data_IF_341383117444
#
_entry.id   IF_341383117444
#
_cell.length_a   1.000
_cell.length_b   1.000
_cell.length_c   1.000
_cell.angle_alpha   90.00
_cell.angle_beta   90.00
_cell.angle_gamma   90.00
#
_symmetry.space_group_name_H-M   'P 1'
#
loop_
_entity.id
_entity.type
_entity.pdbx_description
1 polymer ?
#
# COMPACT_ATOMS: atom_id res chain seq x y z
N UNK A 1 -6.11 -24.77 -0.21
CA UNK A 1 -6.83 -24.29 1.22
C UNK A 1 -7.26 -26.01 0.88
N UNK A 2 -8.09 -26.64 0.04
CA UNK A 2 -9.01 -28.21 0.18
C UNK A 2 -8.24 -29.55 0.51
N UNK A 3 -6.71 -29.35 -0.28
CA UNK A 3 -6.29 -30.71 0.55
C UNK A 3 -5.37 -30.37 1.54
N UNK A 4 -4.92 -29.18 2.39
CA UNK A 4 -5.11 -29.10 3.91
C UNK A 4 -6.20 -29.75 4.92
N UNK A 5 -7.22 -29.23 3.92
CA UNK A 5 -8.14 -29.35 5.18
C UNK A 5 -8.49 -30.85 4.97
N UNK A 6 -7.89 -31.10 3.90
CA UNK A 6 -8.21 -33.39 4.27
C UNK A 6 -7.40 -34.15 4.81
N UNK A 7 -6.08 -33.27 5.07
CA UNK A 7 -5.07 -33.89 5.24
C UNK A 7 -5.11 -33.99 7.18
N UNK A 8 -5.55 -32.27 7.64
CA UNK A 8 -6.07 -32.28 8.64
C UNK A 8 -7.19 -33.31 8.88
N UNK A 9 -8.54 -33.75 8.48
CA UNK A 9 -9.98 -34.34 8.63
C UNK A 9 -9.32 -35.79 8.61
N UNK A 10 -7.94 -36.45 7.76
CA UNK A 10 -7.47 -37.78 7.33
C UNK A 10 -6.60 -37.64 9.21
N UNK A 11 -6.47 -36.76 9.58
CA UNK A 11 -5.84 -36.83 10.86
C UNK A 11 -6.49 -37.50 12.15
N UNK A 12 -7.84 -36.40 12.17
CA UNK A 12 -8.38 -36.87 13.15
C UNK A 12 -9.15 -38.16 12.69
N UNK A 13 -9.84 -38.30 11.36
CA UNK A 13 -10.25 -39.82 11.21
C UNK A 13 -9.72 -40.96 11.77
N UNK A 14 -8.12 -41.18 11.73
CA UNK A 14 -7.24 -41.96 12.06
C UNK A 14 -7.44 -42.51 13.59
N UNK A 15 -7.30 -40.84 14.60
CA UNK A 15 -7.54 -41.03 15.71
C UNK A 15 -9.10 -41.69 15.99
N UNK A 16 -9.64 -41.35 15.55
CA UNK A 16 -11.40 -42.26 15.53
C UNK A 16 -11.62 -43.38 15.56
N UNK A 17 -10.82 -44.05 14.27
CA UNK A 17 -10.72 -45.57 14.06
C UNK A 17 -9.58 -45.67 14.99
N UNK A 18 -8.98 -45.39 16.31
CA UNK A 18 -8.19 -46.33 16.88
C UNK A 18 -8.55 -46.75 17.44
N UNK A 19 -7.95 -48.08 18.15
CA UNK A 19 -8.51 -49.32 18.88
C UNK A 19 -8.65 -48.48 20.37
N UNK A 20 -9.52 -48.64 20.81
CA UNK A 20 -9.31 -47.90 23.07
C UNK A 20 -8.12 -47.83 23.21
N UNK A 21 -7.41 -49.42 23.68
CA UNK A 21 -6.32 -49.27 23.99
C UNK A 21 -5.38 -48.36 23.44
N UNK A 22 -5.35 -47.96 22.34
CA UNK A 22 -4.36 -46.72 21.74
C UNK A 22 -4.70 -45.81 21.61
N UNK A 23 -6.16 -45.38 21.90
CA UNK A 23 -6.00 -43.77 21.67
C UNK A 23 -4.97 -42.82 22.22
N UNK A 24 -4.59 -43.29 23.43
CA UNK A 24 -3.57 -42.18 23.81
C UNK A 24 -2.05 -42.20 23.21
N UNK A 25 -1.73 -43.01 22.69
CA UNK A 25 -0.68 -43.22 21.44
C UNK A 25 -0.88 -42.41 20.55
N UNK A 26 -2.09 -42.37 19.82
CA UNK A 26 -2.49 -41.75 18.24
C UNK A 26 -2.54 -40.21 19.10
N UNK A 27 -2.96 -40.06 19.91
CA UNK A 27 -3.33 -38.30 20.06
C UNK A 27 -2.15 -37.90 20.30
N UNK A 28 -0.83 -38.26 20.86
CA UNK A 28 0.58 -38.03 21.27
C UNK A 28 1.42 -37.72 19.59
N UNK A 29 1.06 -38.43 19.36
CA UNK A 29 1.32 -38.78 17.68
C UNK A 29 0.90 -37.49 16.54
N UNK A 30 -0.39 -37.29 16.92
CA UNK A 30 -1.00 -36.38 16.30
C UNK A 30 -1.10 -34.88 16.76
N UNK A 31 -0.69 -34.85 17.90
CA UNK A 31 -0.23 -33.38 18.56
C UNK A 31 1.25 -33.28 18.06
N UNK A 32 1.86 -34.15 18.21
CA UNK A 32 3.52 -33.86 17.88
C UNK A 32 3.72 -33.34 16.00
N UNK A 33 2.92 -34.26 15.07
CA UNK A 33 2.14 -33.79 13.88
C UNK A 33 1.79 -32.42 13.71
N UNK A 34 1.09 -31.73 14.65
CA UNK A 34 0.67 -30.37 14.51
C UNK A 34 1.71 -29.63 14.88
N UNK A 35 2.40 -29.84 15.67
CA UNK A 35 3.50 -29.58 15.78
C UNK A 35 4.26 -28.94 14.79
N UNK A 36 4.85 -29.83 14.48
CA UNK A 36 5.84 -29.42 12.86
C UNK A 36 5.18 -28.86 12.24
N UNK A 37 3.92 -29.23 11.74
CA UNK A 37 2.96 -28.21 10.96
C UNK A 37 2.67 -26.64 11.17
N UNK A 38 2.87 -26.29 12.56
CA UNK A 38 2.88 -25.22 12.84
C UNK A 38 3.98 -24.78 12.30
N UNK A 39 5.45 -25.13 12.76
CA UNK A 39 6.41 -24.99 11.65
C UNK A 39 6.62 -24.49 11.02
N UNK A 40 5.96 -25.29 9.64
CA UNK A 40 5.62 -25.42 8.46
C UNK A 40 4.98 -24.00 8.18
N UNK A 41 3.90 -24.07 9.12
CA UNK A 41 3.26 -22.23 9.08
C UNK A 41 3.91 -20.88 9.31
N UNK A 42 4.96 -21.39 9.98
CA UNK A 42 5.70 -20.23 10.14
C UNK A 42 7.07 -20.04 8.97
N UNK A 43 7.08 -20.66 8.39
CA UNK A 43 7.83 -20.91 7.10
C UNK A 43 9.47 -21.55 7.87
N UNK A 44 9.43 -22.01 8.95
CA UNK A 44 10.73 -22.89 9.33
C UNK A 44 10.18 -24.71 8.63
N UNK A 45 10.27 -24.45 7.30
CA UNK A 45 10.36 -25.95 6.80
C UNK A 45 11.10 -26.79 7.19
N UNK A 46 12.51 -26.35 7.00
CA UNK A 46 13.86 -27.54 7.60
C UNK A 46 13.40 -28.13 8.82
N UNK A 47 13.10 -27.42 9.72
CA UNK A 47 12.78 -27.82 11.25
C UNK A 47 11.48 -28.94 11.19
N UNK A 48 10.59 -28.17 10.52
CA UNK A 48 9.33 -29.14 9.89
C UNK A 48 9.80 -30.39 9.70
N UNK A 49 10.49 -30.41 8.85
CA UNK A 49 11.08 -31.87 8.26
C UNK A 49 11.14 -32.62 9.04
N UNK A 50 12.40 -31.78 9.60
CA UNK A 50 13.31 -32.63 10.99
C UNK A 50 12.36 -32.95 11.66
N UNK A 51 11.61 -32.16 12.57
CA UNK A 51 10.52 -33.18 13.50
C UNK A 51 9.27 -34.00 13.04
N UNK A 52 9.13 -33.90 11.90
CA UNK A 52 8.09 -35.01 11.27
C UNK A 52 9.09 -36.34 11.25
N UNK A 53 10.17 -36.16 10.52
CA UNK A 53 11.26 -37.13 10.11
C UNK A 53 11.95 -37.92 11.75
N UNK A 54 12.34 -37.10 13.13
CA UNK A 54 12.49 -38.18 13.68
C UNK A 54 11.00 -38.37 14.64
N UNK A 55 10.10 -38.13 14.50
CA UNK A 55 8.70 -38.64 14.95
C UNK A 55 8.45 -39.94 14.27
N UNK A 56 8.59 -40.19 12.92
CA UNK A 56 8.73 -41.25 11.76
C UNK A 56 9.81 -42.19 12.50
N UNK A 57 11.05 -42.08 12.66
CA UNK A 57 12.02 -42.72 13.37
C UNK A 57 11.45 -43.33 14.23
N UNK A 58 11.37 -42.57 15.42
CA UNK A 58 11.05 -42.96 17.00
C UNK A 58 9.86 -44.24 17.01
N UNK A 59 8.73 -43.16 15.98
CA UNK A 59 7.05 -44.40 16.07
C UNK A 59 7.71 -45.24 15.33
N UNK A 60 8.54 -45.87 14.74
CA UNK A 60 8.92 -46.94 13.95
C UNK A 60 9.74 -48.08 14.38
N UNK A 61 10.65 -47.12 14.95
CA UNK A 61 11.65 -47.67 15.95
C UNK A 61 11.14 -48.59 17.11
N UNK A 62 9.84 -47.95 17.83
CA UNK A 62 9.09 -48.00 18.93
C UNK A 62 8.14 -49.21 18.55
N UNK A 63 7.23 -49.01 17.25
CA UNK A 63 6.77 -50.40 17.07
C UNK A 63 7.30 -51.63 16.73
N UNK A 64 8.88 -51.56 16.39
CA UNK A 64 9.59 -52.72 15.90
C UNK A 64 9.76 -53.53 16.96
N UNK A 65 10.16 -52.54 18.14
CA UNK A 65 10.56 -53.15 19.09
C UNK A 65 9.35 -53.80 19.89
N UNK A 66 8.05 -53.32 20.05
CA UNK A 66 7.00 -53.80 20.94
C UNK A 66 6.91 -55.13 19.96
N UNK A 67 6.68 -55.39 18.89
CA UNK A 67 5.97 -56.14 18.17
C UNK A 67 7.25 -57.71 18.31
N UNK A 68 8.55 -57.36 18.38
CA UNK A 68 9.24 -57.83 18.54
C UNK A 68 9.55 -58.65 19.90
N UNK A 69 9.24 -57.80 21.25
CA UNK A 69 9.45 -58.53 22.69
C UNK A 69 8.35 -58.96 23.23
N UNK A 70 6.87 -58.36 22.47
CA UNK A 70 5.85 -58.46 23.00
C UNK A 70 4.72 -59.47 21.93
N UNK A 71 5.09 -60.12 20.76
CA UNK A 71 4.80 -60.20 19.85
C UNK A 71 3.26 -59.44 19.25
N UNK A 72 3.04 -58.55 19.30
CA UNK A 72 2.27 -57.71 19.34
C UNK A 72 2.40 -57.28 17.54
N UNK A 73 1.54 -57.76 16.99
CA UNK A 73 0.49 -57.59 15.28
C UNK A 73 0.62 -56.06 15.11
N UNK A 74 1.35 -55.73 13.79
CA UNK A 74 1.40 -54.55 13.75
C UNK A 74 -0.09 -54.30 12.44
N UNK A 75 -0.74 -53.03 13.23
CA UNK A 75 -2.20 -53.20 12.40
C UNK A 75 -1.41 -52.28 11.34
N UNK A 76 -2.55 -52.00 10.26
CA UNK A 76 -2.66 -51.37 8.87
C UNK A 76 -2.75 -50.03 9.31
N UNK A 77 -3.67 -49.48 10.34
CA UNK A 77 -3.94 -47.69 11.43
C UNK A 77 -2.39 -47.61 11.46
N UNK A 78 -1.53 -48.47 11.67
CA UNK A 78 -0.19 -47.75 12.34
C UNK A 78 0.65 -47.41 11.90
N UNK A 79 0.83 -48.18 10.10
CA UNK A 79 1.42 -47.68 9.07
C UNK A 79 1.06 -46.36 8.34
N UNK A 80 -0.11 -46.14 8.98
CA UNK A 80 -0.85 -44.64 8.16
C UNK A 80 -0.14 -43.45 9.08
N UNK A 81 -0.19 -43.72 10.33
CA UNK A 81 0.83 -42.98 11.48
C UNK A 81 2.37 -42.49 11.19
N UNK A 82 2.68 -43.47 10.16
CA UNK A 82 4.57 -43.13 9.66
C UNK A 82 4.03 -42.16 8.42
N UNK A 83 3.53 -42.25 8.10
CA UNK A 83 3.18 -41.36 6.63
C UNK A 83 2.53 -40.01 6.91
N UNK A 84 1.50 -40.19 7.71
CA UNK A 84 0.79 -38.63 8.26
C UNK A 84 1.43 -37.53 8.31
N UNK A 85 2.58 -37.80 9.13
CA UNK A 85 3.29 -36.30 9.38
C UNK A 85 3.59 -35.73 8.38
N UNK A 86 4.80 -36.44 7.47
CA UNK A 86 5.34 -36.31 5.96
C UNK A 86 4.29 -35.19 5.34
N UNK A 87 2.87 -36.54 5.13
CA UNK A 87 2.09 -35.40 4.44
C UNK A 87 1.30 -34.16 5.23
N UNK A 88 1.42 -34.26 6.25
CA UNK A 88 0.75 -32.82 7.02
C UNK A 88 1.59 -31.83 6.60
N UNK A 89 3.35 -31.60 7.26
CA UNK A 89 4.44 -31.02 6.76
C UNK A 89 3.93 -30.86 5.76
N UNK A 90 4.24 -31.72 4.31
CA UNK A 90 3.89 -30.82 3.14
C UNK A 90 2.92 -30.35 2.83
N UNK A 91 1.67 -31.12 2.94
CA UNK A 91 0.32 -29.91 2.55
C UNK A 91 0.55 -28.59 3.04
N UNK A 92 1.34 -28.39 4.09
CA UNK A 92 1.30 -27.38 4.50
C UNK A 92 2.53 -25.95 4.01
N UNK A 93 3.48 -26.74 3.44
CA UNK A 93 4.40 -25.92 3.26
C UNK A 93 4.18 -26.18 1.74
N UNK A 94 3.51 -26.53 1.18
CA UNK A 94 3.08 -26.45 -0.16
C UNK A 94 1.70 -25.46 -0.04
N UNK A 95 0.59 -24.66 1.01
CA UNK A 95 -0.42 -23.98 1.08
C UNK A 95 0.20 -23.01 1.40
N UNK A 96 1.53 -22.51 2.49
CA UNK A 96 2.07 -21.63 2.50
C UNK A 96 2.86 -20.54 1.51
N UNK A 97 3.68 -21.64 0.56
CA UNK A 97 4.01 -20.96 -0.76
C UNK A 97 3.36 -20.77 -1.96
N UNK A 98 2.02 -21.71 -1.61
CA UNK A 98 1.34 -20.80 -2.89
C UNK A 98 0.61 -19.17 -2.27
N UNK A 99 0.64 -19.41 -0.68
CA UNK A 99 0.22 -18.13 -0.44
C UNK A 99 0.95 -16.90 -0.36
N UNK A 100 2.13 -17.03 -0.62
CA UNK A 100 3.25 -16.12 -0.37
C UNK A 100 3.72 -16.36 -1.82
N UNK A 101 3.21 -16.71 -3.06
CA UNK A 101 3.54 -16.61 -4.64
C UNK A 101 2.35 -15.80 -4.62
N UNK A 102 0.56 -15.82 -4.33
CA UNK A 102 -0.52 -14.97 -4.56
C UNK A 102 0.15 -13.23 -4.49
N UNK A 103 0.29 -13.39 -2.83
CA UNK A 103 0.61 -12.19 -1.66
C UNK A 103 1.98 -11.69 -2.76
N UNK A 104 2.74 -11.92 -3.46
CA UNK A 104 4.09 -11.34 -4.07
C UNK A 104 3.21 -11.24 -5.62
N UNK A 105 1.74 -11.73 -6.36
CA UNK A 105 1.19 -11.46 -7.04
C UNK A 105 0.45 -9.99 -6.99
N UNK A 106 -0.03 -9.81 -5.69
CA UNK A 106 -1.23 -9.08 -5.11
C UNK A 106 -0.27 -7.43 -5.27
N UNK A 107 0.93 -7.55 -4.55
CA UNK A 107 1.81 -7.02 -3.95
C UNK A 107 2.35 -5.67 -5.65
N UNK A 108 2.88 -6.87 -6.71
CA UNK A 108 3.27 -6.48 -7.93
C UNK A 108 2.08 -5.77 -8.74
N UNK A 109 0.67 -6.08 -8.74
CA UNK A 109 -0.29 -5.66 -9.52
C UNK A 109 -0.80 -4.38 -8.68
N UNK A 110 -0.96 -4.65 -7.28
CA UNK A 110 -0.60 -3.20 -6.46
C UNK A 110 0.31 -1.75 -6.82
N UNK A 111 1.35 -2.00 -7.16
CA UNK A 111 2.56 -1.34 -7.52
C UNK A 111 2.04 -0.79 -9.11
N UNK A 112 1.48 -1.83 -10.32
CA UNK A 112 1.28 -1.19 -11.04
C UNK A 112 -0.07 -0.72 -11.55
N UNK A 113 -0.89 -0.48 -10.88
CA UNK A 113 -2.38 -0.19 -10.80
C UNK A 113 -1.79 1.39 -9.84
N UNK A 114 -1.04 1.53 -8.90
CA UNK A 114 -0.73 2.96 -8.77
C UNK A 114 0.06 3.65 -9.88
N UNK A 115 0.91 3.01 -10.42
CA UNK A 115 1.72 3.42 -12.03
C UNK A 115 0.74 3.93 -12.42
N UNK A 116 -0.84 3.13 -12.81
CA UNK A 116 -1.19 3.49 -13.60
C UNK A 116 -2.64 4.74 -13.55
N UNK A 117 -2.66 4.98 -11.75
CA UNK A 117 -3.44 5.78 -11.75
C UNK A 117 -2.70 7.59 -11.73
N UNK A 118 -3.83 8.33 -12.20
CA UNK A 118 -3.57 9.19 -12.99
C UNK A 118 -4.25 11.04 -11.69
N UNK A 119 -5.25 9.77 -10.71
CA UNK A 119 -6.03 10.54 -10.18
C UNK A 119 -5.49 10.68 -8.61
N UNK A 120 -5.09 11.66 -7.78
CA UNK A 120 -4.90 12.08 -6.56
C UNK A 120 -6.27 11.14 -5.70
N UNK A 121 -6.31 9.71 -4.96
CA UNK A 121 -7.22 9.54 -4.24
C UNK A 121 -7.64 10.37 -3.13
N UNK A 122 -7.16 11.08 -2.40
CA UNK A 122 -7.11 12.36 -1.59
C UNK A 122 -8.43 12.92 -1.82
N UNK A 123 -8.05 14.12 -2.90
CA UNK A 123 -8.52 15.12 -3.11
C UNK A 123 -9.08 14.92 -4.64
N UNK A 124 -9.38 13.84 -5.45
CA UNK A 124 -9.73 13.93 -6.49
C UNK A 124 -8.96 14.96 -7.68
N UNK A 125 -8.50 15.61 -7.37
CA UNK A 125 -7.85 15.77 -8.48
C UNK A 125 -6.52 15.32 -9.47
N UNK A 126 -6.16 15.39 -10.34
CA UNK A 126 -5.11 15.12 -11.02
C UNK A 126 -3.90 14.51 -9.88
N UNK A 127 -3.08 13.81 -10.35
CA UNK A 127 -1.57 13.65 -9.62
C UNK A 127 -0.57 14.32 -10.29
N UNK A 128 1.04 14.50 -9.56
CA UNK A 128 1.59 14.83 -10.47
C UNK A 128 2.59 14.01 -11.94
N UNK A 129 1.80 13.08 -11.38
CA UNK A 129 2.31 12.59 -13.32
C UNK A 129 1.67 13.00 -14.18
N UNK A 130 0.29 12.85 -13.68
CA UNK A 130 -0.89 13.79 -14.81
C UNK A 130 -0.26 15.30 -15.29
N UNK A 131 0.21 16.29 -14.22
CA UNK A 131 1.31 17.15 -14.66
C UNK A 131 1.78 17.14 -15.61
N UNK A 132 3.03 16.00 -15.33
CA UNK A 132 4.29 16.05 -16.19
C UNK A 132 3.51 15.69 -17.25
N UNK A 133 2.73 14.58 -17.87
CA UNK A 133 2.17 14.79 -19.35
C UNK A 133 1.61 15.73 -19.62
N UNK A 134 0.83 16.22 -19.09
CA UNK A 134 0.12 17.68 -19.80
C UNK A 134 1.10 18.67 -20.00
N UNK A 135 1.88 18.74 -19.14
CA UNK A 135 3.21 19.96 -19.24
C UNK A 135 3.93 19.44 -20.34
N UNK A 136 4.02 18.36 -20.55
CA UNK A 136 5.18 18.13 -21.79
C UNK A 136 4.34 18.07 -22.95
N UNK A 137 2.89 18.03 -22.95
CA UNK A 137 1.89 18.15 -24.05
C UNK A 137 2.02 19.82 -24.23
N UNK A 138 1.75 20.24 -23.55
CA UNK A 138 1.06 21.63 -23.48
C UNK A 138 2.30 22.44 -24.04
N UNK A 139 3.35 22.08 -23.58
CA UNK A 139 4.68 23.25 -23.80
C UNK A 139 5.09 22.42 -25.45
N UNK A 140 4.69 21.37 -25.92
CA UNK A 140 4.79 21.47 -27.17
C UNK A 140 3.75 22.30 -28.42
N UNK A 141 2.72 21.94 -27.84
CA UNK A 141 1.78 23.17 -28.54
C UNK A 141 2.13 24.68 -28.53
N UNK A 142 2.41 25.21 -27.10
CA UNK A 142 3.03 26.21 -26.95
C UNK A 142 4.19 27.08 -27.95
N UNK A 143 4.95 26.09 -28.07
CA UNK A 143 6.12 26.13 -29.13
C UNK A 143 5.65 26.42 -30.35
N UNK A 144 4.49 25.50 -30.73
CA UNK A 144 4.27 26.05 -31.95
C UNK A 144 2.99 26.67 -32.45
N UNK A 145 2.47 26.91 -31.36
CA UNK A 145 1.20 27.90 -31.55
C UNK A 145 1.35 29.19 -30.83
N UNK A 146 2.54 29.82 -30.09
CA UNK A 146 2.64 30.84 -29.71
C UNK A 146 2.36 31.21 -28.70
N UNK A 147 1.02 30.28 -27.94
CA UNK A 147 0.47 30.28 -26.75
C UNK A 147 1.58 30.28 -25.47
N UNK A 148 0.77 31.64 -24.69
CA UNK A 148 1.39 31.82 -23.03
C UNK A 148 0.69 30.50 -22.21
N UNK A 149 2.26 29.88 -21.28
CA UNK A 149 1.80 29.33 -20.48
C UNK A 149 2.53 29.46 -19.09
N UNK A 150 1.60 29.57 -18.04
CA UNK A 150 1.90 29.74 -16.72
C UNK A 150 1.83 28.44 -15.96
N UNK A 151 3.13 28.23 -15.02
CA UNK A 151 2.61 26.94 -13.91
C UNK A 151 2.97 27.35 -12.82
N UNK A 152 2.16 27.85 -11.80
CA UNK A 152 1.64 27.88 -10.19
C UNK A 152 1.33 26.79 -9.75
N UNK A 153 2.08 26.99 -8.87
CA UNK A 153 2.36 26.36 -7.29
C UNK A 153 1.71 26.58 -6.08
N UNK A 154 0.75 26.14 -5.80
CA UNK A 154 0.18 26.54 -4.28
C UNK A 154 0.62 25.48 -3.42
N UNK A 155 1.55 25.97 -2.00
CA UNK A 155 1.84 25.23 -1.01
C UNK A 155 1.28 25.58 0.32
N UNK A 156 0.72 24.82 1.31
CA UNK A 156 0.99 25.81 3.10
C UNK A 156 2.38 25.37 3.30
N UNK A 157 2.11 27.01 3.84
CA UNK A 157 3.02 27.78 4.89
C UNK A 157 4.04 26.75 6.17
N UNK A 158 3.19 26.30 6.48
CA UNK A 158 3.61 25.32 8.21
C UNK A 158 2.61 24.27 8.35
N UNK A 159 2.64 23.67 7.16
CA UNK A 159 2.00 22.28 6.69
C UNK A 159 2.29 21.18 8.08
N UNK A 160 3.64 21.01 8.22
CA UNK A 160 4.41 20.14 9.65
C UNK A 160 3.56 21.05 10.90
N UNK A 161 3.84 22.33 10.90
CA UNK A 161 2.78 22.46 12.37
C UNK A 161 1.40 22.33 11.86
N UNK A 162 0.62 22.72 11.30
CA UNK A 162 -0.63 22.26 11.04
C UNK A 162 -1.13 20.85 11.54
N UNK A 163 -0.31 19.93 10.51
CA UNK A 163 -0.25 18.83 11.20
C UNK A 163 -0.18 18.20 12.27
N UNK A 164 0.61 19.00 13.60
CA UNK A 164 0.34 18.27 14.42
C UNK A 164 -0.45 18.79 15.46
N UNK A 165 -1.10 20.21 14.92
CA UNK A 165 -2.27 20.86 15.69
C UNK A 165 -3.65 20.33 15.29
N UNK A 166 -3.68 19.98 13.70
CA UNK A 166 -4.93 19.41 13.54
C UNK A 166 -5.00 17.99 14.07
N UNK A 167 -4.02 17.22 13.71
CA UNK A 167 -3.78 15.39 13.31
C UNK A 167 -4.11 15.56 12.49
N UNK A 168 -3.89 13.77 11.75
CA UNK A 168 -4.42 13.32 10.43
C UNK A 168 -5.12 13.92 9.56
N UNK A 169 -6.07 13.04 10.74
CA UNK A 169 -7.64 12.79 9.86
C UNK A 169 -8.43 14.70 9.60
N UNK A 170 -7.98 15.35 10.47
CA UNK A 170 -8.64 16.94 10.18
C UNK A 170 -7.62 17.61 9.25
N UNK A 171 -6.62 17.07 9.09
CA UNK A 171 -4.99 17.77 7.87
C UNK A 171 -6.03 17.08 6.40
N UNK A 172 -6.05 16.18 6.53
CA UNK A 172 -6.92 15.37 5.29
C UNK A 172 -8.06 16.21 4.96
N UNK A 173 -9.09 16.63 5.57
CA UNK A 173 -10.24 17.07 5.15
C UNK A 173 -9.64 18.45 5.09
N UNK A 174 -8.72 19.20 5.60
CA UNK A 174 -8.65 20.81 5.11
C UNK A 174 -7.67 20.44 3.80
N UNK A 175 -6.61 19.86 3.26
CA UNK A 175 -6.29 19.38 1.92
C UNK A 175 -7.44 19.21 0.79
N UNK A 176 -8.53 18.30 1.23
CA UNK A 176 -9.82 18.40 0.52
C UNK A 176 -10.33 19.75 0.36
N UNK A 177 -10.96 20.65 1.57
CA UNK A 177 -11.32 21.73 1.11
C UNK A 177 -10.83 22.73 -0.13
N UNK A 178 -9.43 22.66 0.43
CA UNK A 178 -8.50 23.48 0.04
C UNK A 178 -8.31 23.24 -1.95
N UNK A 179 -8.48 21.91 -2.19
CA UNK A 179 -8.43 21.60 -3.45
C UNK A 179 -9.62 21.78 -4.13
N UNK A 180 -10.98 21.78 -3.40
CA UNK A 180 -12.10 22.15 -3.68
C UNK A 180 -12.43 23.95 -4.11
N UNK A 181 -12.35 24.52 -2.97
CA UNK A 181 -12.05 25.82 -3.27
C UNK A 181 -11.09 26.59 -4.38
N UNK A 182 -10.02 25.66 -4.51
CA UNK A 182 -9.12 26.10 -5.80
C UNK A 182 -9.88 25.72 -6.91
N UNK A 183 -10.31 24.43 -7.10
CA UNK A 183 -11.04 23.86 -8.56
C UNK A 183 -12.16 24.88 -8.62
N UNK A 184 -12.61 25.32 -7.38
CA UNK A 184 -14.20 26.29 -7.91
C UNK A 184 -13.69 27.72 -8.50
N UNK A 185 -12.36 28.11 -8.31
CA UNK A 185 -12.07 29.81 -8.07
C UNK A 185 -11.50 29.42 -9.63
N UNK A 186 -11.10 28.09 -10.45
CA UNK A 186 -10.17 28.35 -11.59
C UNK A 186 -11.52 28.47 -12.73
N UNK A 187 -10.94 28.40 -14.03
CA UNK A 187 -11.58 28.32 -14.84
C UNK A 187 -11.59 27.16 -15.88
N UNK A 188 -12.59 26.46 -16.67
CA UNK A 188 -12.56 25.42 -17.04
C UNK A 188 -11.29 24.67 -18.22
N UNK A 189 -10.69 25.75 -18.51
CA UNK A 189 -9.43 25.66 -19.15
C UNK A 189 -8.18 25.71 -18.43
N UNK A 190 -8.34 26.09 -17.30
CA UNK A 190 -7.48 25.89 -16.47
C UNK A 190 -7.18 24.26 -15.85
N UNK A 191 -5.94 23.43 -15.58
CA UNK A 191 -5.90 22.51 -14.79
C UNK A 191 -5.13 22.72 -13.79
N UNK A 192 -5.71 21.65 -12.42
CA UNK A 192 -5.06 21.39 -11.41
C UNK A 192 -4.64 20.34 -10.71
N UNK A 193 -3.72 20.16 -10.06
CA UNK A 193 -3.11 18.51 -9.84
C UNK A 193 -2.41 18.71 -8.27
N UNK A 194 -2.40 17.76 -7.92
CA UNK A 194 -2.36 17.64 -6.44
C UNK A 194 -0.76 16.73 -6.69
N UNK A 195 0.36 17.62 -5.94
CA UNK A 195 1.76 16.95 -6.48
C UNK A 195 2.34 16.05 -5.74
N UNK A 196 1.94 16.45 -4.30
CA UNK A 196 2.77 16.42 -2.90
C UNK A 196 1.43 15.46 -1.92
N UNK A 197 1.85 14.63 -1.04
CA UNK A 197 1.48 14.54 0.28
C UNK A 197 1.34 15.56 0.97
N UNK A 198 2.37 16.33 0.89
CA UNK A 198 2.09 17.70 1.64
C UNK A 198 0.49 18.82 1.68
N UNK A 199 -0.01 18.42 0.38
CA UNK A 199 -0.71 19.52 -0.21
C UNK A 199 -1.01 20.09 -1.01
N UNK A 200 0.60 20.32 -1.57
CA UNK A 200 0.66 20.93 -2.46
C UNK A 200 -0.30 20.92 -4.21
N UNK A 201 -0.14 22.12 -4.53
CA UNK A 201 -0.92 21.86 -5.91
C UNK A 201 -0.26 22.96 -6.67
N UNK A 202 -0.30 22.46 -7.93
CA UNK A 202 0.13 22.38 -9.51
C UNK A 202 -1.35 23.18 -10.25
N UNK A 203 -1.39 24.31 -10.67
CA UNK A 203 -2.10 24.92 -11.57
C UNK A 203 -1.43 25.31 -13.19
N UNK A 204 -2.19 24.66 -14.08
CA UNK A 204 -1.56 24.83 -15.54
C UNK A 204 -2.48 25.84 -15.89
N UNK A 205 -2.01 26.81 -16.26
CA UNK A 205 -2.58 28.29 -16.59
C UNK A 205 -1.89 28.55 -17.69
N UNK A 206 -3.46 28.41 -19.16
CA UNK A 206 -3.38 29.29 -20.07
C UNK A 206 -3.34 30.90 -20.20
N UNK A 207 -2.35 31.16 -19.82
CA UNK A 207 -2.25 32.54 -19.69
C UNK A 207 -0.49 33.30 -19.55
N UNK A 208 -0.43 34.79 -19.95
CA UNK A 208 1.06 34.76 -19.31
C UNK A 208 1.32 35.13 -18.10
N UNK A 209 2.21 35.26 -18.01
CA UNK A 209 2.74 35.35 -16.22
C UNK A 209 2.26 37.13 -15.52
N UNK A 210 2.18 37.36 -15.85
CA UNK A 210 1.71 38.86 -15.64
C UNK A 210 -0.16 38.80 -15.05
N UNK A 211 -0.59 38.09 -16.10
CA UNK A 211 -1.81 37.25 -15.60
C UNK A 211 -2.53 36.59 -14.36
N UNK A 212 -1.32 35.59 -14.29
CA UNK A 212 -1.37 34.76 -13.32
C UNK A 212 -1.36 35.68 -12.06
N UNK A 213 -0.78 36.56 -11.70
CA UNK A 213 -1.05 37.57 -10.76
C UNK A 213 -2.49 37.70 -10.03
N UNK A 214 -3.64 37.72 -11.50
CA UNK A 214 -4.74 38.06 -11.04
C UNK A 214 -5.41 36.75 -10.57
N UNK A 215 -4.92 35.77 -10.91
CA UNK A 215 -5.58 34.13 -10.44
C UNK A 215 -4.75 34.27 -9.11
N UNK A 216 -4.04 34.29 -8.66
CA UNK A 216 -3.44 34.49 -7.49
C UNK A 216 -3.92 35.16 -6.53
N UNK A 217 -4.11 36.36 -6.59
CA UNK A 217 -4.95 37.13 -5.90
C UNK A 217 -6.70 36.84 -5.84
N UNK A 218 -7.04 36.29 -6.66
CA UNK A 218 -8.71 35.71 -6.77
C UNK A 218 -8.41 33.97 -5.71
N UNK A 219 -7.38 33.21 -6.02
CA UNK A 219 -7.04 32.11 -4.99
C UNK A 219 -7.11 32.88 -3.60
N UNK A 220 -6.27 33.85 -3.42
CA UNK A 220 -5.66 34.25 -1.96
C UNK A 220 -7.52 34.53 -1.48
N UNK A 221 -8.05 35.38 -2.14
CA UNK A 221 -8.92 35.80 -1.40
C UNK A 221 -10.17 34.85 -1.46
N UNK A 222 -10.42 33.81 -2.19
CA UNK A 222 -11.01 32.42 -1.88
C UNK A 222 -10.44 31.52 -0.85
N UNK A 223 -9.17 31.74 -0.55
CA UNK A 223 -9.06 30.84 0.31
C UNK A 223 -8.74 31.07 1.78
N UNK A 224 -8.60 32.70 2.15
CA UNK A 224 -8.87 33.42 3.31
C UNK A 224 -10.12 33.00 4.14
N UNK A 225 -11.02 32.88 3.48
CA UNK A 225 -12.32 32.95 3.81
C UNK A 225 -12.29 31.05 4.13
N UNK A 226 -11.36 30.11 4.17
CA UNK A 226 -11.38 28.95 4.81
C UNK A 226 -10.67 28.68 6.21
N UNK A 227 -9.83 30.14 6.40
CA UNK A 227 -9.78 30.34 8.00
C UNK A 227 -11.03 30.20 8.78
N UNK A 228 -12.16 30.60 8.06
CA UNK A 228 -13.21 30.15 9.16
C UNK A 228 -14.15 29.17 9.20
N UNK A 229 -13.07 27.94 9.50
CA UNK A 229 -13.45 26.72 9.65
C UNK A 229 -14.11 26.29 10.95
N UNK A 230 -15.02 26.66 11.68
CA UNK A 230 -15.75 26.31 12.59
C UNK A 230 -15.62 24.70 12.87
N UNK A 231 -15.90 24.00 11.74
CA UNK A 231 -16.79 22.34 11.92
C UNK A 231 -14.63 21.47 11.99
N UNK A 232 -13.70 22.36 12.31
CA UNK A 232 -12.87 21.80 12.20
C UNK A 232 -12.05 21.69 13.66
N UNK A 233 -11.99 23.01 14.32
CA UNK A 233 -11.68 22.96 15.39
C UNK A 233 -12.71 24.36 16.12
N UNK A 234 -13.35 23.30 17.10
CA UNK A 234 -14.81 24.06 18.22
C UNK A 234 -13.85 25.44 18.97
N UNK A 235 -12.04 25.41 19.49
CA UNK A 235 -11.91 26.37 20.28
C UNK A 235 -10.88 27.03 20.02
N UNK A 236 -10.45 26.80 18.63
CA UNK A 236 -9.08 27.85 18.59
C UNK A 236 -9.04 28.55 16.61
N UNK A 237 -9.09 29.88 16.26
CA UNK A 237 -9.07 30.27 15.02
C UNK A 237 -7.87 29.66 15.04
N UNK A 238 -7.15 29.08 13.85
CA UNK A 238 -5.98 28.86 13.13
C UNK A 238 -5.58 29.28 11.51
N UNK A 239 -4.94 30.42 11.63
CA UNK A 239 -4.48 30.90 10.36
C UNK A 239 -4.17 29.95 9.26
N UNK A 240 -4.81 29.66 8.17
CA UNK A 240 -3.67 28.66 7.07
C UNK A 240 -3.32 30.07 6.62
N UNK A 241 -1.66 29.74 6.26
CA UNK A 241 -1.12 30.44 5.21
C UNK A 241 -0.27 30.18 4.12
N UNK A 242 -0.76 30.51 3.21
CA UNK A 242 -0.59 29.78 2.10
C UNK A 242 1.12 30.59 1.33
N UNK A 243 1.43 29.87 0.04
CA UNK A 243 2.84 30.37 -0.64
C UNK A 243 2.41 30.12 -1.99
N UNK A 244 2.62 30.89 -3.07
CA UNK A 244 3.00 30.93 -4.37
C UNK A 244 3.63 30.96 -5.10
N UNK A 245 4.50 30.18 -5.86
CA UNK A 245 5.04 30.42 -6.94
C UNK A 245 4.66 30.21 -8.02
N UNK A 246 5.04 31.01 -9.43
CA UNK A 246 4.35 31.28 -10.33
C UNK A 246 5.57 31.52 -11.81
N UNK A 247 5.58 30.73 -12.92
CA UNK A 247 6.75 30.52 -13.62
C UNK A 247 5.95 30.49 -15.00
N UNK A 248 6.28 31.62 -16.00
CA UNK A 248 5.58 31.68 -17.12
C UNK A 248 6.75 30.77 -18.22
N UNK A 249 6.26 29.50 -18.76
CA UNK A 249 7.02 29.11 -19.70
C UNK A 249 8.16 30.10 -20.75
N UNK A 250 8.98 29.77 -20.96
CA UNK A 250 9.63 29.97 -21.96
C UNK A 250 10.77 29.46 -22.61
N UNK A 251 10.20 28.90 -24.39
CA UNK A 251 11.28 27.79 -24.48
C UNK A 251 12.91 28.39 -24.75
N UNK A 252 13.23 29.58 -24.41
CA UNK A 252 14.83 30.16 -24.59
C UNK A 252 15.38 29.34 -23.23
N UNK A 253 14.62 29.19 -22.17
CA UNK A 253 14.72 29.17 -20.77
C UNK A 253 14.50 27.96 -20.00
N UNK A 254 13.92 27.58 -20.72
CA UNK A 254 13.33 26.17 -20.08
C UNK A 254 13.28 24.85 -21.02
N UNK A 255 13.22 25.03 -22.26
CA UNK A 255 13.41 24.25 -23.16
C UNK A 255 12.43 23.12 -23.33
N UNK A 256 12.61 21.63 -23.46
CA UNK A 256 11.84 20.70 -23.15
C UNK A 256 11.77 20.10 -21.95
N UNK A 257 12.38 20.73 -20.92
CA UNK A 257 12.89 20.20 -19.68
C UNK A 257 11.80 20.19 -18.52
N UNK A 258 10.46 19.80 -18.64
CA UNK A 258 8.98 19.81 -17.84
C UNK A 258 9.53 19.66 -16.21
N UNK A 259 11.05 18.24 -15.86
CA UNK A 259 10.93 18.77 -14.12
C UNK A 259 11.53 19.84 -14.22
N UNK A 260 12.56 20.02 -14.89
CA UNK A 260 13.42 21.03 -13.80
C UNK A 260 12.53 22.67 -14.32
N UNK A 261 11.79 22.88 -15.02
CA UNK A 261 10.83 24.04 -15.16
C UNK A 261 10.02 23.82 -14.01
N UNK A 262 9.20 22.77 -13.37
CA UNK A 262 8.96 22.19 -12.14
C UNK A 262 9.20 22.90 -11.39
N UNK A 263 10.63 22.33 -11.16
CA UNK A 263 11.60 22.61 -9.47
C UNK A 263 11.82 24.32 -9.92
N UNK A 264 12.02 24.64 -10.83
CA UNK A 264 12.27 26.35 -10.91
C UNK A 264 11.15 27.22 -10.26
N UNK A 265 9.84 26.82 -10.69
CA UNK A 265 8.33 27.17 -10.03
C UNK A 265 8.50 26.74 -8.54
N UNK A 266 8.72 25.95 -7.84
CA UNK A 266 9.03 25.69 -6.53
C UNK A 266 10.21 26.42 -6.04
N UNK A 267 11.15 26.89 -6.35
CA UNK A 267 12.15 27.89 -5.90
C UNK A 267 11.45 29.16 -5.70
N UNK A 268 10.22 29.76 -6.67
CA UNK A 268 9.78 30.99 -6.44
C UNK A 268 8.81 30.95 -5.26
N UNK A 269 8.53 29.85 -4.71
CA UNK A 269 7.46 29.70 -3.26
C UNK A 269 8.39 30.29 -2.30
N UNK A 270 9.52 30.38 -2.17
CA UNK A 270 10.70 30.77 -1.02
C UNK A 270 10.93 32.63 -1.07
N UNK A 271 10.40 33.10 -2.25
CA UNK A 271 10.56 35.01 -2.85
C UNK A 271 8.73 34.96 -2.45
N UNK A 272 8.11 34.38 -1.69
CA UNK A 272 6.65 34.85 -1.32
C UNK A 272 6.48 34.94 -0.16
N UNK A 273 6.69 36.72 0.29
CA UNK A 273 6.48 36.79 1.75
C UNK A 273 5.51 37.52 1.72
#
# INVERSE_FOLDING_TARGET
MFFLIAVLFIGILLMILAPEERKLEFVILLLISYMAMLFAAFRMTVIAVICAGLQVIIYSVYKLFTSYIYGMLILTTEFAWIIYPLLAVGAMSLFVNRTSLLESEIDYLNEQVVKLVLIDPLTGLYNLKSLYLDLQGQIALAARRNMDITLMILSLRYEAELSKILGKSNMEILKQKIALNVQDTLRVEDRIYAIDERGSLAILLNCKGVDALIVKNRLLKKLTAVDAMPEIIKDKIIKVEFQFGYLQYSPELHGKDVIGFKQKVESELQYDV
#
